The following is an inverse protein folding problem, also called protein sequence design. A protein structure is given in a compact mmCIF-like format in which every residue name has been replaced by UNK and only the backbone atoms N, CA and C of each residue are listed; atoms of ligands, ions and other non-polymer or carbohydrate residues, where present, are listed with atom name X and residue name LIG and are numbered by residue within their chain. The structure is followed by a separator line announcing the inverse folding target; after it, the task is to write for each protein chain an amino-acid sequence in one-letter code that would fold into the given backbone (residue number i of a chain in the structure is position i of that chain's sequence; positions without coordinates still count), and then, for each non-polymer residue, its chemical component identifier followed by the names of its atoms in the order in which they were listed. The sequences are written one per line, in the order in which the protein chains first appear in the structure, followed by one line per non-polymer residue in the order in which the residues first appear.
data_IF_409796498920
#
_entry.id   IF_409796498920
#
_cell.length_a   1.000
_cell.length_b   1.000
_cell.length_c   1.000
_cell.angle_alpha   90.00
_cell.angle_beta   90.00
_cell.angle_gamma   90.00
#
_symmetry.space_group_name_H-M   'P 1'
#
loop_
_entity.id
_entity.type
_entity.pdbx_description
1 polymer ?
#
# COMPACT_ATOMS: atom_id res chain seq x y z
N UNK A 1 -5.63 -6.27 -28.29
CA UNK A 1 -6.94 -6.35 -27.72
C UNK A 1 -6.48 -7.40 -26.41
N UNK A 2 -6.20 -6.27 -24.93
CA UNK A 2 -6.76 -7.19 -23.99
C UNK A 2 -7.49 -8.05 -23.62
N UNK A 3 -7.76 -8.97 -22.49
CA UNK A 3 -8.93 -9.78 -22.07
C UNK A 3 -9.74 -8.07 -21.15
N UNK A 4 -9.18 -7.10 -20.88
CA UNK A 4 -9.93 -6.53 -20.43
C UNK A 4 -10.98 -4.92 -21.14
N UNK A 5 -10.32 -5.32 -22.97
CA UNK A 5 -11.35 -4.59 -23.96
C UNK A 5 -12.55 -5.15 -24.18
N UNK A 6 -12.69 -6.96 -24.40
CA UNK A 6 -13.82 -7.42 -24.39
C UNK A 6 -14.56 -7.13 -23.05
N UNK A 7 -14.43 -7.24 -21.59
CA UNK A 7 -15.38 -7.08 -20.75
C UNK A 7 -16.57 -5.62 -20.75
N UNK A 8 -15.94 -4.37 -21.06
CA UNK A 8 -16.84 -3.17 -21.41
C UNK A 8 -17.91 -3.08 -22.91
N UNK A 9 -17.09 -3.76 -24.05
CA UNK A 9 -17.47 -3.91 -25.29
C UNK A 9 -18.83 -5.18 -24.83
N UNK A 10 -18.37 -6.28 -24.06
CA UNK A 10 -19.16 -6.96 -24.33
C UNK A 10 -20.42 -6.70 -23.01
N UNK A 11 -20.58 -6.24 -22.08
CA UNK A 11 -21.32 -5.76 -21.07
C UNK A 11 -22.13 -4.53 -21.61
N UNK A 12 -21.95 -4.02 -22.75
CA UNK A 12 -22.79 -2.71 -23.39
C UNK A 12 -23.06 -2.48 -24.69
N UNK A 13 -21.59 -2.95 -25.20
CA UNK A 13 -22.16 -2.84 -26.96
C UNK A 13 -22.86 -4.30 -27.33
N UNK A 14 -22.35 -5.44 -26.97
CA UNK A 14 -23.08 -6.79 -27.32
C UNK A 14 -24.24 -6.76 -27.39
N UNK A 15 -24.90 -6.90 -25.89
CA UNK A 15 -26.31 -6.66 -25.67
C UNK A 15 -27.06 -5.78 -26.82
N UNK A 16 -26.48 -4.21 -27.02
CA UNK A 16 -27.00 -3.58 -27.83
C UNK A 16 -26.92 -3.66 -29.43
N UNK A 17 -25.73 -4.72 -30.14
CA UNK A 17 -25.55 -5.01 -31.24
C UNK A 17 -26.94 -6.26 -31.81
N UNK A 18 -26.58 -7.50 -30.56
CA UNK A 18 -27.42 -8.36 -30.84
C UNK A 18 -29.00 -8.28 -30.85
N UNK A 19 -29.65 -6.75 -30.17
CA UNK A 19 -30.71 -6.59 -29.80
C UNK A 19 -31.26 -6.13 -31.76
N UNK A 20 -30.56 -5.68 -32.52
CA UNK A 20 -31.03 -5.12 -34.09
C UNK A 20 -30.14 -6.32 -34.78
N UNK A 21 -29.81 -7.34 -34.80
CA UNK A 21 -29.07 -8.18 -35.14
C UNK A 21 -30.16 -9.47 -35.76
N UNK A 22 -31.07 -10.16 -35.06
CA UNK A 22 -31.74 -11.04 -35.70
C UNK A 22 -33.59 -11.12 -34.40
N UNK A 23 -34.46 -10.76 -34.96
CA UNK A 23 -35.36 -10.96 -34.42
C UNK A 23 -35.94 -12.37 -33.32
N UNK A 24 -34.92 -13.89 -34.28
CA UNK A 24 -34.64 -15.17 -33.32
C UNK A 24 -34.25 -15.46 -32.61
N UNK A 25 -33.76 -14.55 -32.17
CA UNK A 25 -32.22 -14.64 -30.74
C UNK A 25 -33.14 -14.24 -29.57
N UNK A 26 -33.97 -13.74 -29.26
CA UNK A 26 -34.50 -12.80 -28.24
C UNK A 26 -34.68 -13.41 -27.57
N UNK A 27 -34.26 -15.08 -27.18
CA UNK A 27 -33.51 -15.85 -25.55
C UNK A 27 -32.19 -15.49 -25.43
N UNK A 28 -31.41 -15.94 -26.48
CA UNK A 28 -30.19 -15.72 -26.34
C UNK A 28 -29.57 -14.13 -25.85
N UNK A 29 -30.29 -13.10 -26.59
CA UNK A 29 -30.45 -11.60 -25.81
C UNK A 29 -30.71 -11.46 -24.37
N UNK A 30 -31.39 -11.98 -24.09
CA UNK A 30 -32.22 -11.85 -22.79
C UNK A 30 -31.14 -12.67 -21.89
N UNK A 31 -30.98 -13.90 -22.23
CA UNK A 31 -29.97 -14.36 -20.91
C UNK A 31 -28.38 -13.87 -21.30
N UNK A 32 -27.69 -13.20 -22.18
CA UNK A 32 -26.67 -12.49 -21.95
C UNK A 32 -27.02 -10.95 -21.09
N UNK A 33 -27.89 -10.46 -21.46
CA UNK A 33 -28.48 -9.01 -20.40
C UNK A 33 -28.87 -9.46 -19.22
N UNK A 34 -29.23 -10.31 -19.28
CA UNK A 34 -29.52 -10.77 -17.64
C UNK A 34 -27.90 -11.31 -16.79
N UNK A 35 -27.09 -12.20 -17.34
CA UNK A 35 -25.65 -12.40 -17.40
C UNK A 35 -24.92 -10.71 -16.74
N UNK A 36 -24.45 -10.20 -17.60
CA UNK A 36 -24.11 -8.96 -17.66
C UNK A 36 -24.45 -8.11 -16.24
N UNK A 37 -26.46 -7.78 -16.29
CA UNK A 37 -27.20 -7.21 -15.27
C UNK A 37 -26.69 -7.81 -13.40
N UNK A 38 -26.12 -8.55 -13.32
CA UNK A 38 -26.44 -9.52 -12.14
C UNK A 38 -25.00 -9.14 -11.70
N UNK A 39 -24.15 -9.66 -12.86
CA UNK A 39 -22.55 -9.14 -12.87
C UNK A 39 -22.11 -8.02 -12.47
N UNK A 40 -23.02 -6.46 -13.06
CA UNK A 40 -22.46 -5.21 -12.63
C UNK A 40 -23.46 -4.86 -11.69
N UNK A 41 -24.31 -5.47 -11.00
CA UNK A 41 -25.37 -5.21 -9.66
C UNK A 41 -24.45 -4.37 -8.39
N UNK A 42 -24.56 -3.52 -8.00
CA UNK A 42 -24.01 -2.88 -6.78
C UNK A 42 -23.59 -3.79 -5.66
N UNK A 43 -24.16 -4.63 -5.66
CA UNK A 43 -23.92 -5.35 -4.62
C UNK A 43 -23.80 -6.69 -5.43
N UNK A 44 -22.53 -7.62 -4.81
CA UNK A 44 -22.37 -8.93 -5.55
C UNK A 44 -22.57 -9.70 -4.25
N UNK A 45 -23.18 -10.67 -4.11
CA UNK A 45 -23.49 -12.06 -3.46
C UNK A 45 -22.25 -13.34 -3.92
N UNK A 46 -21.70 -13.57 -2.89
CA UNK A 46 -21.02 -14.68 -3.37
C UNK A 46 -21.23 -15.65 -4.06
N UNK A 47 -22.97 -16.37 -3.66
CA UNK A 47 -23.79 -17.39 -3.67
C UNK A 47 -24.30 -17.08 -5.63
N UNK A 48 -24.34 -16.09 -5.81
CA UNK A 48 -24.48 -15.43 -6.80
C UNK A 48 -23.63 -15.32 -7.91
N UNK A 49 -22.36 -15.07 -7.90
CA UNK A 49 -21.66 -15.05 -8.39
C UNK A 49 -20.82 -16.89 -8.77
N UNK A 50 -21.05 -17.78 -8.04
CA UNK A 50 -20.96 -19.05 -8.38
C UNK A 50 -21.64 -19.48 -9.36
N UNK A 51 -23.27 -19.05 -8.72
CA UNK A 51 -24.37 -19.81 -10.27
C UNK A 51 -24.30 -19.05 -11.95
N UNK A 52 -23.75 -17.57 -11.56
CA UNK A 52 -23.20 -17.17 -12.93
C UNK A 52 -22.36 -17.71 -13.53
N UNK A 53 -21.11 -18.57 -12.61
CA UNK A 53 -20.38 -19.75 -13.81
C UNK A 53 -20.39 -20.52 -14.11
N UNK A 54 -21.82 -21.13 -13.43
CA UNK A 54 -22.53 -22.03 -14.34
C UNK A 54 -23.31 -21.91 -15.60
N UNK A 55 -24.06 -20.90 -15.35
CA UNK A 55 -25.20 -20.26 -15.99
C UNK A 55 -24.48 -19.33 -17.54
N UNK A 56 -22.99 -18.75 -17.21
CA UNK A 56 -22.46 -18.13 -18.86
C UNK A 56 -22.07 -19.63 -19.27
N UNK A 57 -21.52 -20.40 -18.81
CA UNK A 57 -21.57 -21.82 -19.97
C UNK A 57 -22.80 -22.38 -20.79
N UNK A 58 -24.13 -22.05 -19.76
CA UNK A 58 -25.06 -22.62 -20.86
C UNK A 58 -25.61 -21.46 -22.30
N UNK A 59 -24.90 -19.96 -21.18
CA UNK A 59 -25.45 -19.00 -22.06
C UNK A 59 -24.58 -19.13 -23.51
N UNK A 60 -23.38 -19.42 -23.22
CA UNK A 60 -22.24 -19.82 -24.82
C UNK A 60 -22.57 -21.08 -25.36
N UNK A 61 -22.52 -22.13 -24.83
CA UNK A 61 -23.59 -22.89 -25.43
C UNK A 61 -25.11 -22.47 -26.55
N UNK A 62 -25.75 -22.02 -25.44
CA UNK A 62 -26.29 -21.23 -26.67
C UNK A 62 -26.20 -20.51 -27.87
N UNK A 63 -25.67 -19.76 -27.43
CA UNK A 63 -25.15 -18.80 -28.31
C UNK A 63 -24.27 -19.35 -30.20
N UNK A 64 -23.46 -20.86 -29.34
CA UNK A 64 -23.19 -21.89 -30.51
C UNK A 64 -24.05 -22.51 -31.21
N UNK A 65 -25.34 -22.58 -30.96
CA UNK A 65 -26.10 -22.99 -31.93
C UNK A 65 -26.88 -22.20 -32.47
N UNK A 66 -26.47 -20.66 -32.31
CA UNK A 66 -27.20 -19.68 -33.11
C UNK A 66 -26.51 -18.91 -34.20
N UNK A 67 -24.60 -18.89 -33.81
CA UNK A 67 -23.89 -18.00 -34.35
C UNK A 67 -23.01 -18.76 -34.96
N UNK A 68 -22.37 -18.46 -36.15
CA UNK A 68 -21.59 -19.29 -36.95
C UNK A 68 -20.02 -19.30 -36.01
N UNK A 69 -19.25 -20.22 -36.02
CA UNK A 69 -18.03 -20.30 -35.38
C UNK A 69 -17.24 -18.67 -35.05
N UNK A 70 -17.16 -18.06 -36.28
CA UNK A 70 -16.69 -16.82 -36.48
C UNK A 70 -16.99 -15.53 -35.56
N UNK A 71 -18.38 -15.95 -35.16
CA UNK A 71 -18.60 -15.08 -33.67
C UNK A 71 -18.22 -15.65 -32.13
N UNK A 72 -17.57 -16.54 -32.58
CA UNK A 72 -16.66 -17.12 -31.37
C UNK A 72 -15.05 -16.33 -31.17
N UNK A 73 -14.77 -14.94 -31.05
CA UNK A 73 -13.42 -14.66 -31.31
C UNK A 73 -13.03 -14.86 -29.82
N UNK A 74 -11.34 -14.52 -29.48
CA UNK A 74 -11.19 -14.33 -27.88
C UNK A 74 -12.32 -13.28 -27.03
N UNK A 75 -12.57 -12.72 -27.42
CA UNK A 75 -13.51 -12.05 -26.77
C UNK A 75 -15.07 -12.59 -26.11
N UNK A 76 -15.47 -13.06 -26.49
CA UNK A 76 -16.54 -14.42 -25.79
C UNK A 76 -15.95 -15.40 -24.55
N UNK A 77 -14.68 -15.42 -25.06
CA UNK A 77 -14.23 -16.78 -23.73
C UNK A 77 -14.19 -16.07 -22.73
N UNK A 78 -14.02 -14.40 -22.70
CA UNK A 78 -13.55 -13.63 -21.52
C UNK A 78 -14.58 -13.89 -20.70
N UNK A 79 -16.00 -13.80 -21.17
CA UNK A 79 -16.48 -13.71 -20.36
C UNK A 79 -17.03 -15.09 -19.05
N UNK A 80 -16.60 -15.83 -19.45
CA UNK A 80 -16.29 -17.39 -18.73
C UNK A 80 -15.95 -16.87 -17.24
N UNK A 81 -14.68 -16.07 -17.22
CA UNK A 81 -13.78 -15.87 -16.49
C UNK A 81 -14.50 -14.10 -15.76
N UNK A 82 -15.53 -13.85 -15.91
CA UNK A 82 -15.95 -12.42 -15.32
C UNK A 82 -16.54 -12.86 -13.90
N UNK A 83 -17.24 -14.39 -13.80
CA UNK A 83 -17.12 -14.08 -12.62
C UNK A 83 -16.53 -14.26 -11.26
N UNK A 84 -15.14 -15.25 -12.34
CA UNK A 84 -14.32 -14.95 -11.18
C UNK A 84 -13.45 -13.63 -10.60
N UNK A 85 -13.04 -13.04 -11.74
CA UNK A 85 -12.65 -11.82 -11.58
C UNK A 85 -13.71 -10.36 -10.74
N UNK A 86 -14.77 -11.28 -10.75
CA UNK A 86 -16.01 -9.85 -10.02
C UNK A 86 -15.90 -10.42 -8.59
N UNK A 87 -15.59 -11.58 -7.93
CA UNK A 87 -15.06 -12.09 -6.70
C UNK A 87 -13.75 -11.72 -6.06
N UNK A 88 -12.73 -11.45 -6.98
CA UNK A 88 -11.43 -10.96 -6.65
C UNK A 88 -11.56 -9.05 -6.24
N UNK A 89 -11.88 -9.17 -7.32
CA UNK A 89 -12.14 -7.52 -7.48
C UNK A 89 -13.18 -6.57 -7.10
N UNK A 90 -14.14 -7.25 -7.22
CA UNK A 90 -15.44 -6.53 -6.22
C UNK A 90 -16.36 -6.34 -8.22
N UNK A 91 -17.71 -5.64 -7.65
CA UNK A 91 -18.68 -4.97 -8.27
C UNK A 91 -17.59 -3.87 -9.77
N UNK A 92 -18.01 -4.43 -11.25
CA UNK A 92 -17.49 -3.68 -12.25
C UNK A 92 -17.69 -2.00 -12.35
N UNK A 93 -19.40 -2.05 -11.85
CA UNK A 93 -20.12 -0.84 -11.96
C UNK A 93 -19.50 0.19 -11.25
N UNK A 94 -18.43 0.06 -9.87
CA UNK A 94 -18.22 0.78 -8.83
C UNK A 94 -16.70 1.12 -9.37
N UNK A 95 -15.82 0.42 -10.18
CA UNK A 95 -14.91 0.53 -11.55
C UNK A 95 -15.00 1.72 -12.44
N UNK A 96 -16.07 1.18 -12.84
CA UNK A 96 -16.30 2.73 -14.35
C UNK A 96 -16.83 3.59 -13.91
N UNK A 97 -17.65 3.53 -12.53
CA UNK A 97 -18.12 4.84 -12.46
C UNK A 97 -17.51 6.02 -12.15
N UNK A 98 -16.15 5.21 -11.57
CA UNK A 98 -14.78 6.62 -11.34
C UNK A 98 -14.02 6.99 -11.93
N UNK A 99 -14.37 6.14 -13.27
CA UNK A 99 -13.89 6.88 -14.48
C UNK A 99 -14.56 7.62 -16.13
N UNK A 100 -15.94 7.91 -15.77
CA UNK A 100 -17.08 8.53 -16.03
C UNK A 100 -16.55 10.16 -15.24
N UNK A 101 -15.79 11.11 -15.80
CA UNK A 101 -15.53 12.19 -16.11
C UNK A 101 -16.81 13.30 -16.43
N UNK A 102 -17.18 12.61 -17.64
CA UNK A 102 -18.28 13.77 -18.05
C UNK A 102 -19.43 12.86 -18.33
N UNK A 103 -20.53 13.08 -17.62
CA UNK A 103 -21.67 12.01 -17.12
C UNK A 103 -22.78 12.47 -17.76
N UNK A 104 -22.97 13.57 -19.21
CA UNK A 104 -23.38 13.42 -20.20
C UNK A 104 -23.56 12.75 -20.99
N UNK A 105 -22.20 12.07 -21.18
CA UNK A 105 -21.96 11.31 -22.13
C UNK A 105 -20.67 10.22 -21.47
N UNK A 106 -21.57 9.24 -20.67
CA UNK A 106 -20.68 8.25 -19.99
C UNK A 106 -20.24 7.41 -20.76
N UNK A 107 -20.99 6.94 -21.60
CA UNK A 107 -19.94 5.88 -22.80
C UNK A 107 -18.72 6.10 -23.74
N UNK A 108 -18.87 7.57 -24.07
CA UNK A 108 -17.40 8.57 -24.13
C UNK A 108 -16.92 8.32 -23.16
N UNK A 109 -17.32 8.88 -21.95
CA UNK A 109 -15.97 9.28 -21.12
C UNK A 109 -15.39 8.24 -20.27
N UNK A 110 -15.65 7.08 -20.64
CA UNK A 110 -15.35 5.80 -20.18
C UNK A 110 -14.32 5.21 -21.36
N UNK A 111 -14.36 5.51 -22.47
CA UNK A 111 -13.59 5.08 -23.79
C UNK A 111 -12.34 5.89 -24.06
N UNK A 112 -12.89 7.42 -23.33
CA UNK A 112 -11.64 8.68 -23.38
C UNK A 112 -10.75 8.21 -22.11
N UNK A 113 -11.25 7.78 -21.28
CA UNK A 113 -10.34 7.58 -19.98
C UNK A 113 -9.34 6.09 -19.98
N UNK A 114 -9.83 5.39 -20.50
CA UNK A 114 -9.35 4.03 -21.36
C UNK A 114 -8.11 4.26 -22.20
N UNK A 115 -8.66 4.94 -23.24
CA UNK A 115 -7.46 5.18 -23.98
C UNK A 115 -6.02 6.33 -23.57
N UNK A 116 -6.81 7.25 -22.78
CA UNK A 116 -6.00 8.01 -22.18
C UNK A 116 -4.86 6.96 -21.27
N UNK A 117 -5.41 5.58 -20.07
CA UNK A 117 -4.88 4.66 -19.67
C UNK A 117 -4.07 4.00 -20.18
N UNK A 118 -4.01 3.32 -21.37
CA UNK A 118 -3.35 2.82 -22.18
C UNK A 118 -2.22 3.43 -23.22
N UNK A 119 -2.68 4.75 -23.34
CA UNK A 119 -1.59 5.22 -23.89
C UNK A 119 -0.59 6.13 -22.98
N UNK A 120 -0.78 6.09 -21.66
CA UNK A 120 0.37 6.25 -20.71
C UNK A 120 0.49 5.11 -20.30
N UNK A 121 0.39 3.88 -20.30
CA UNK A 121 0.51 2.54 -19.92
C UNK A 121 1.97 2.43 -20.84
N UNK A 122 1.61 2.61 -22.10
CA UNK A 122 2.60 2.30 -23.15
C UNK A 122 3.58 3.15 -23.07
N UNK A 123 3.26 4.58 -22.66
CA UNK A 123 4.61 5.90 -23.11
C UNK A 123 5.63 5.00 -21.46
N UNK A 124 4.64 5.04 -20.53
CA UNK A 124 5.44 4.18 -19.06
C UNK A 124 6.23 2.99 -19.38
N UNK A 125 6.20 2.15 -20.35
CA UNK A 125 6.70 1.42 -20.92
C UNK A 125 8.37 1.72 -21.36
N UNK A 126 8.60 2.72 -21.61
CA UNK A 126 9.61 3.25 -22.68
C UNK A 126 10.36 4.83 -21.51
N UNK A 127 9.48 4.93 -20.35
CA UNK A 127 10.05 6.42 -20.07
C UNK A 127 10.57 5.72 -19.14
N UNK A 128 11.68 5.81 -18.67
CA UNK A 128 12.53 5.07 -17.33
C UNK A 128 13.04 6.36 -16.06
N UNK A 129 12.85 7.42 -16.79
CA UNK A 129 13.22 8.80 -15.58
C UNK A 129 12.17 9.70 -15.22
N UNK A 130 10.29 8.85 -15.85
CA UNK A 130 9.38 9.29 -15.57
C UNK A 130 8.56 8.58 -14.46
N UNK A 131 7.82 9.25 -13.61
CA UNK A 131 7.43 8.30 -12.46
C UNK A 131 5.70 8.23 -13.23
N UNK A 132 5.46 6.78 -13.15
CA UNK A 132 4.74 5.81 -13.73
C UNK A 132 3.25 4.96 -13.00
N UNK A 133 2.36 4.75 -13.05
CA UNK A 133 1.36 4.01 -12.11
C UNK A 133 2.49 2.74 -11.62
N UNK A 134 3.32 2.48 -12.55
CA UNK A 134 3.82 1.23 -12.25
C UNK A 134 5.24 1.35 -11.56
N UNK A 135 6.05 2.14 -11.82
CA UNK A 135 7.36 3.00 -10.22
C UNK A 135 7.03 3.41 -9.16
N UNK A 136 5.96 4.44 -9.25
CA UNK A 136 5.55 4.96 -7.95
C UNK A 136 5.85 4.32 -6.95
N UNK A 137 6.11 5.06 -6.49
CA UNK A 137 6.72 4.88 -5.14
C UNK A 137 5.45 4.62 -4.24
N UNK A 138 5.21 3.66 -2.90
CA UNK A 138 3.75 3.02 -2.24
C UNK A 138 3.42 4.70 -1.86
N UNK A 139 2.72 4.96 -1.21
CA UNK A 139 2.11 6.11 -0.56
C UNK A 139 2.41 6.52 0.77
N UNK A 140 2.98 5.19 1.25
CA UNK A 140 3.42 5.46 2.67
C UNK A 140 5.05 5.74 2.54
N UNK A 141 5.72 4.88 1.46
CA UNK A 141 7.37 5.13 1.19
C UNK A 141 7.96 6.40 2.20
N UNK A 142 9.13 5.58 3.20
CA UNK A 142 9.51 6.16 4.02
C UNK A 142 10.66 6.19 4.00
N UNK A 143 11.13 6.08 2.75
CA UNK A 143 12.26 5.61 2.01
C UNK A 143 13.54 4.78 2.58
N UNK A 144 12.58 3.59 2.94
CA UNK A 144 13.14 2.63 3.81
C UNK A 144 14.89 2.19 4.68
N UNK A 145 16.01 1.62 4.78
CA UNK A 145 16.41 1.65 5.33
C UNK A 145 17.90 2.22 4.61
N UNK A 146 17.93 3.18 5.10
CA UNK A 146 19.97 3.63 5.48
C UNK A 146 20.78 2.71 5.51
N UNK A 147 22.17 3.06 4.60
CA UNK A 147 23.47 1.78 4.99
C UNK A 147 24.27 2.74 6.41
N UNK A 148 23.42 2.52 7.18
CA UNK A 148 24.25 3.14 8.79
C UNK A 148 25.09 2.13 8.95
N UNK A 149 26.28 2.01 9.93
CA UNK A 149 27.02 1.14 10.94
C UNK A 149 26.00 0.37 11.92
N UNK A 150 25.24 1.93 12.52
CA UNK A 150 24.27 1.02 13.94
C UNK A 150 22.92 0.89 13.16
N UNK A 151 22.45 -0.46 13.73
CA UNK A 151 20.99 -0.62 13.37
C UNK A 151 19.79 0.09 13.54
N UNK A 152 20.14 0.95 14.93
CA UNK A 152 19.60 1.96 15.49
C UNK A 152 19.17 3.56 14.27
N UNK A 153 20.30 3.85 13.56
CA UNK A 153 20.52 4.59 12.83
C UNK A 153 19.96 4.37 11.28
N UNK A 154 19.82 3.05 11.11
CA UNK A 154 19.09 2.49 9.57
C UNK A 154 17.93 2.83 9.29
N UNK A 155 17.00 2.85 10.28
CA UNK A 155 15.92 3.27 9.67
C UNK A 155 15.33 4.78 10.13
N UNK A 156 14.55 5.02 8.21
CA UNK A 156 14.14 6.19 8.76
C UNK A 156 12.44 6.49 9.06
N UNK A 157 12.10 7.20 9.83
CA UNK A 157 10.66 6.86 9.75
C UNK A 157 10.53 8.50 9.21
N UNK A 158 9.44 8.69 8.44
CA UNK A 158 9.34 9.55 7.28
C UNK A 158 8.01 10.39 8.61
N UNK A 159 8.37 11.72 9.09
CA UNK A 159 7.04 11.80 10.14
C UNK A 159 6.20 12.90 9.45
N UNK A 160 5.03 13.36 9.81
CA UNK A 160 4.41 14.17 8.65
C UNK A 160 3.19 15.03 9.59
N UNK A 161 2.18 15.98 9.01
CA UNK A 161 1.87 17.11 9.98
C UNK A 161 2.46 18.82 10.68
N UNK A 162 2.32 19.23 11.66
CA UNK A 162 2.87 20.34 11.82
C UNK A 162 3.64 19.98 13.27
N UNK A 163 4.91 20.33 13.74
CA UNK A 163 5.64 19.95 14.86
C UNK A 163 4.37 20.37 15.82
N UNK A 164 4.53 19.41 17.20
CA UNK A 164 3.75 20.11 18.14
C UNK A 164 4.24 20.77 19.01
N UNK A 165 3.58 22.38 18.83
CA UNK A 165 4.29 23.18 19.43
C UNK A 165 3.70 22.97 20.96
N UNK A 166 4.26 22.99 21.66
CA UNK A 166 4.27 23.17 23.46
C UNK A 166 4.34 22.10 24.05
N UNK A 167 4.88 20.76 23.87
CA UNK A 167 4.82 19.66 24.16
C UNK A 167 6.65 19.26 23.88
N UNK A 168 7.21 19.61 25.11
CA UNK A 168 8.35 19.59 24.89
C UNK A 168 8.77 18.15 25.92
N UNK A 169 10.01 16.68 25.40
CA UNK A 169 10.46 16.26 26.74
C UNK A 169 11.19 17.20 27.90
N UNK A 170 10.86 16.12 28.45
CA UNK A 170 11.32 16.29 29.98
C UNK A 170 13.09 15.84 29.65
N UNK A 171 14.29 16.10 30.69
CA UNK A 171 15.22 15.83 30.74
C UNK A 171 15.39 14.05 31.16
N UNK A 172 14.16 13.96 32.04
CA UNK A 172 14.30 12.61 32.43
C UNK A 172 13.61 11.65 31.10
N UNK A 173 12.49 12.02 30.30
CA UNK A 173 12.37 11.51 29.49
C UNK A 173 13.74 11.45 28.19
N UNK A 174 13.98 11.96 28.28
CA UNK A 174 15.23 12.15 26.80
C UNK A 174 16.06 11.29 27.32
N UNK A 175 16.38 11.06 28.81
CA UNK A 175 17.20 10.21 29.50
C UNK A 175 16.90 8.74 29.67
N UNK A 176 15.81 8.36 29.81
CA UNK A 176 14.77 7.09 29.46
C UNK A 176 14.94 7.16 28.17
N UNK A 177 14.29 7.24 27.09
CA UNK A 177 14.59 6.75 25.55
C UNK A 177 15.76 6.71 25.47
N UNK A 178 16.82 7.37 25.67
CA UNK A 178 18.34 7.34 25.79
C UNK A 178 18.95 5.95 26.15
N UNK A 179 18.68 5.85 27.21
CA UNK A 179 18.94 4.14 27.60
C UNK A 179 17.99 3.10 26.81
N UNK A 180 16.67 3.37 27.07
CA UNK A 180 15.69 2.65 25.92
C UNK A 180 16.78 2.49 24.71
N UNK A 181 16.95 3.27 23.81
CA UNK A 181 18.09 3.13 22.87
C UNK A 181 19.43 2.05 23.18
N UNK A 182 20.04 2.42 23.68
CA UNK A 182 21.64 1.42 24.40
C UNK A 182 21.00 0.22 25.04
N UNK A 183 19.73 -0.34 25.64
CA UNK A 183 19.61 -1.30 26.22
C UNK A 183 18.73 -2.15 24.85
N UNK A 184 18.63 -1.73 23.42
CA UNK A 184 18.25 -2.51 22.62
C UNK A 184 19.17 -2.30 21.14
N UNK A 185 20.08 -2.81 21.49
CA UNK A 185 21.18 -2.00 20.16
C UNK A 185 22.17 -3.12 20.92
N UNK A 186 22.15 -4.15 19.75
CA UNK A 186 23.09 -5.11 20.09
C UNK A 186 24.35 -5.07 19.79
N UNK A 187 24.66 -4.66 18.65
CA UNK A 187 26.08 -3.68 18.63
C UNK A 187 26.71 -3.04 19.41
N UNK A 188 25.84 -2.83 20.36
CA UNK A 188 26.71 -2.08 21.41
C UNK A 188 26.54 -2.58 22.75
N UNK A 189 25.81 -3.62 22.86
CA UNK A 189 26.42 -4.43 24.35
C UNK A 189 27.60 -4.65 24.44
N UNK A 190 28.42 -5.29 23.90
CA UNK A 190 29.84 -5.30 24.48
C UNK A 190 30.31 -4.42 24.91
N UNK A 191 30.36 -2.81 24.07
CA UNK A 191 30.57 -1.70 25.02
C UNK A 191 30.04 -1.53 26.63
N UNK A 192 28.72 -1.87 26.47
CA UNK A 192 28.10 -1.97 27.74
C UNK A 192 28.35 -2.72 28.96
N UNK A 193 28.66 -3.86 28.62
CA UNK A 193 29.49 -4.84 29.28
C UNK A 193 30.50 -4.63 29.71
N UNK A 194 31.93 -3.84 29.22
CA UNK A 194 32.76 -3.30 29.15
C UNK A 194 32.97 -1.98 29.60
N UNK A 195 32.12 -0.96 29.42
CA UNK A 195 31.56 0.26 30.40
C UNK A 195 31.23 -0.34 31.49
N UNK A 196 30.33 -1.14 32.24
CA UNK A 196 29.66 -1.98 33.45
C UNK A 196 31.22 -2.28 34.01
N UNK A 197 31.89 -2.98 33.76
CA UNK A 197 33.04 -3.41 34.14
C UNK A 197 34.14 -2.55 34.86
N UNK A 198 33.91 -1.39 33.75
CA UNK A 198 34.97 -0.43 34.42
C UNK A 198 34.13 0.72 35.00
N UNK A 199 32.75 0.53 35.38
CA UNK A 199 32.01 1.69 36.28
C UNK A 199 32.42 0.43 37.71
N UNK A 200 32.15 -0.51 37.96
CA UNK A 200 32.53 -1.79 38.83
C UNK A 200 34.04 -1.03 39.20
N UNK A 201 35.25 -0.46 38.47
CA UNK A 201 36.56 -0.23 38.79
C UNK A 201 36.35 1.32 39.68
N UNK A 202 36.02 2.15 38.67
CA UNK A 202 36.00 3.44 38.60
C UNK A 202 34.55 3.85 38.80
N UNK A 203 34.46 4.72 40.35
CA UNK A 203 32.89 5.19 40.69
C UNK A 203 32.06 5.27 39.50
N UNK A 204 30.72 4.77 39.90
CA UNK A 204 29.99 5.38 38.56
C UNK A 204 29.00 6.40 38.29
N UNK A 205 29.53 6.87 37.01
CA UNK A 205 29.04 8.12 36.37
C UNK A 205 28.77 7.65 35.12
N UNK A 206 27.71 8.57 34.22
CA UNK A 206 27.52 8.67 33.03
C UNK A 206 28.88 9.56 32.41
N UNK A 207 29.64 9.70 32.71
CA UNK A 207 30.58 10.51 32.60
C UNK A 207 32.04 9.51 31.69
N UNK A 208 31.52 8.64 32.10
CA UNK A 208 32.76 7.33 31.51
C UNK A 208 32.44 6.56 30.55
N UNK A 209 31.18 6.57 30.05
CA UNK A 209 31.31 6.44 28.50
C UNK A 209 31.86 7.54 27.46
N UNK A 210 30.64 8.91 27.88
CA UNK A 210 31.37 9.64 27.19
C UNK A 210 32.86 10.09 26.92
N UNK A 211 33.91 9.71 28.03
CA UNK A 211 35.05 9.85 27.82
C UNK A 211 35.99 8.64 27.17
N UNK A 212 34.93 7.59 26.95
CA UNK A 212 35.98 6.69 26.39
C UNK A 212 35.72 6.70 24.93
N UNK A 213 34.41 7.13 24.49
CA UNK A 213 34.45 7.86 23.20
C UNK A 213 35.74 8.70 22.66
N UNK A 214 35.32 9.40 23.83
CA UNK A 214 36.19 10.91 23.31
C UNK A 214 37.58 10.45 23.31
N UNK A 215 38.26 9.34 24.25
CA UNK A 215 39.89 9.05 24.17
C UNK A 215 39.96 8.15 22.47
N UNK A 216 38.80 7.25 22.30
CA UNK A 216 38.57 6.39 21.00
C UNK A 216 38.87 7.68 19.81
N UNK A 217 38.18 8.62 20.08
CA UNK A 217 38.39 9.85 18.67
C UNK A 217 39.93 10.34 19.21
N UNK A 218 40.46 10.71 19.83
CA UNK A 218 41.44 11.42 20.37
C UNK A 218 42.95 10.80 19.73
N UNK A 219 42.43 9.17 19.91
CA UNK A 219 43.66 8.02 19.66
C UNK A 219 43.21 7.82 17.86
N UNK A 220 41.94 8.14 17.13
CA UNK A 220 42.08 7.94 15.94
C UNK A 220 41.58 6.11 15.88
N UNK A 221 40.85 5.66 16.79
CA UNK A 221 40.77 4.47 16.46
C UNK A 221 39.93 3.81 15.79
N UNK A 222 40.44 2.63 14.92
CA UNK A 222 39.49 2.52 13.89
C UNK A 222 37.99 1.48 14.34
N UNK A 223 37.97 1.56 15.51
CA UNK A 223 36.77 1.14 15.88
C UNK A 223 35.56 2.53 16.16
N UNK A 224 36.30 3.60 16.37
CA UNK A 224 35.44 5.19 16.09
C UNK A 224 34.50 5.20 15.00
N UNK A 225 32.99 5.60 15.35
CA UNK A 225 32.19 6.16 14.03
C UNK A 225 31.77 7.49 14.89
N UNK A 226 31.11 7.89 13.94
CA UNK A 226 30.37 9.62 14.51
C UNK A 226 29.08 9.21 14.85
N UNK A 227 28.45 7.84 14.73
CA UNK A 227 27.11 7.44 14.69
C UNK A 227 27.79 6.57 16.56
N UNK A 228 28.60 6.34 16.73
CA UNK A 228 29.27 5.75 18.00
C UNK A 228 29.50 6.90 18.97
N UNK A 229 29.31 7.90 18.21
CA UNK A 229 30.02 9.36 19.21
C UNK A 229 28.30 9.95 19.73
N UNK A 230 27.47 9.76 18.51
CA UNK A 230 26.24 10.98 18.75
C UNK A 230 25.24 9.74 19.67
N UNK A 231 25.64 8.47 19.42
CA UNK A 231 25.11 7.41 20.55
C UNK A 231 25.47 7.99 21.87
N UNK A 232 27.10 7.38 22.26
CA UNK A 232 27.29 7.89 23.58
C UNK A 232 26.87 9.35 24.66
N UNK A 233 26.39 10.43 23.61
CA UNK A 233 26.08 12.15 24.32
C UNK A 233 24.27 11.76 24.24
N UNK A 234 24.04 10.75 23.25
CA UNK A 234 22.27 11.10 23.53
C UNK A 234 21.60 12.33 22.94
N UNK A 235 20.16 12.26 23.12
CA UNK A 235 19.56 13.12 21.82
C UNK A 235 20.26 14.22 22.49
N UNK A 236 19.99 15.70 21.62
CA UNK A 236 20.20 17.01 21.91
C UNK A 236 19.13 17.52 22.69
N UNK A 237 17.76 16.69 21.35
CA UNK A 237 16.58 17.56 20.93
C UNK A 237 15.66 16.60 20.39
N UNK A 238 14.45 16.69 21.02
CA UNK A 238 13.36 16.18 20.57
C UNK A 238 12.14 16.28 19.92
N UNK A 239 11.58 15.77 18.89
CA UNK A 239 10.36 16.79 18.41
C UNK A 239 9.38 15.99 18.03
N UNK A 240 8.27 16.72 18.56
CA UNK A 240 7.21 15.64 18.04
C UNK A 240 6.27 15.83 17.41
N UNK A 241 5.79 15.04 16.40
CA UNK A 241 5.09 14.70 14.98
C UNK A 241 3.48 14.23 15.41
N UNK A 242 2.39 14.47 14.46
CA UNK A 242 1.68 14.49 14.68
C UNK A 242 1.05 12.84 14.36
N UNK A 243 2.37 12.07 13.61
CA UNK A 243 2.45 11.24 13.04
C UNK A 243 3.77 10.71 12.15
N UNK A 244 3.71 9.72 11.93
CA UNK A 244 4.94 9.00 10.95
C UNK A 244 4.68 7.92 10.11
N UNK A 245 5.47 7.95 8.71
CA UNK A 245 5.40 6.45 8.18
C UNK A 245 6.61 5.84 8.91
N UNK A 246 6.25 4.50 9.12
CA UNK A 246 7.48 3.67 9.10
C UNK A 246 7.46 1.88 8.92
N UNK A 247 8.53 1.64 7.76
CA UNK A 247 8.16 0.13 7.16
C UNK A 247 6.84 0.61 6.14
N UNK A 248 6.26 1.20 5.62
CA UNK A 248 4.98 1.50 4.53
C UNK A 248 3.71 1.63 5.78
N UNK A 249 3.56 2.00 6.61
CA UNK A 249 2.78 1.29 7.43
C UNK A 249 2.28 2.95 8.57
N UNK A 250 1.55 3.63 7.87
CA UNK A 250 1.35 5.10 8.47
C UNK A 250 0.54 5.04 9.96
N UNK A 251 1.43 5.90 10.97
CA UNK A 251 1.07 5.61 12.30
C UNK A 251 0.58 7.10 12.65
N UNK A 252 -0.60 6.96 13.79
CA UNK A 252 -0.76 8.42 14.06
C UNK A 252 -0.43 8.73 15.74
N UNK A 253 -0.47 9.81 16.28
CA UNK A 253 -0.50 10.13 17.38
C UNK A 253 -1.65 10.35 18.00
N UNK A 254 -1.35 9.97 19.50
CA UNK A 254 -3.12 9.58 20.17
C UNK A 254 -4.49 10.43 19.65
N UNK A 255 -3.61 11.63 20.37
CA UNK A 255 -4.89 13.56 20.15
C UNK A 255 -5.20 13.10 18.89
N UNK A 256 -4.63 12.63 17.66
CA UNK A 256 -5.07 12.57 16.08
C UNK A 256 -6.08 11.39 15.82
N UNK A 257 -5.58 10.32 16.65
CA UNK A 257 -6.28 8.80 16.36
C UNK A 257 -7.78 8.80 17.10
N UNK A 258 -8.04 9.58 18.22
CA UNK A 258 -9.17 9.51 18.73
C UNK A 258 -10.24 9.93 18.25
N UNK A 259 -9.94 11.51 16.92
CA UNK A 259 -10.65 11.50 15.74
C UNK A 259 -11.13 11.06 14.73
N UNK A 260 -10.24 9.51 14.27
CA UNK A 260 -10.48 9.21 13.14
C UNK A 260 -11.16 7.51 13.69
N UNK A 261 -11.86 7.28 12.49
CA UNK A 261 -13.13 6.28 12.50
C UNK A 261 -12.54 5.19 11.73
N UNK A 262 -11.51 5.07 11.27
CA UNK A 262 -10.96 4.84 9.64
C UNK A 262 -9.57 3.63 9.99
N UNK A 263 -9.92 2.42 9.46
CA UNK A 263 -9.23 1.15 9.98
C UNK A 263 -8.08 1.20 8.85
N UNK A 264 -7.01 2.08 8.69
CA UNK A 264 -6.32 2.24 7.86
C UNK A 264 -4.40 2.94 8.40
N UNK A 265 -4.71 3.39 9.78
CA UNK A 265 -3.86 3.53 10.24
C UNK A 265 -3.69 2.36 11.60
N UNK A 266 -2.74 2.32 12.69
CA UNK A 266 -2.27 1.89 13.63
C UNK A 266 -1.95 3.41 14.67
N UNK A 267 -2.51 2.93 15.98
CA UNK A 267 -1.88 3.27 16.75
C UNK A 267 -0.93 3.22 17.40
N UNK A 268 -0.10 4.07 17.69
CA UNK A 268 1.09 3.92 18.70
C UNK A 268 0.83 3.48 19.88
N UNK A 269 -0.46 3.76 20.44
CA UNK A 269 -0.80 3.23 21.96
C UNK A 269 -1.15 1.97 21.59
N UNK A 270 -1.50 1.12 20.62
CA UNK A 270 -1.64 -0.38 20.47
C UNK A 270 -0.25 -0.84 20.32
N UNK A 271 0.58 -0.44 19.56
CA UNK A 271 2.21 -0.58 19.63
C UNK A 271 3.03 -1.35 21.12
N UNK A 272 2.85 -0.17 21.78
CA UNK A 272 3.23 -0.68 23.25
C UNK A 272 2.76 -1.28 24.34
N UNK A 273 1.44 -1.86 23.90
CA UNK A 273 1.08 -3.26 24.35
C UNK A 273 1.73 -4.17 24.46
N UNK A 274 1.83 -4.32 22.75
CA UNK A 274 2.54 -5.48 22.17
C UNK A 274 3.62 -6.00 22.60
N UNK A 275 4.39 -4.97 23.21
CA UNK A 275 5.68 -5.47 23.48
C UNK A 275 6.17 -5.70 24.93
N UNK A 276 4.97 -5.36 25.58
CA UNK A 276 4.77 -5.69 27.00
C UNK A 276 4.60 -7.07 27.04
N UNK A 277 5.18 -8.24 26.49
CA UNK A 277 5.04 -9.74 27.14
C UNK A 277 6.63 -10.40 27.26
#
# INVERSE_FOLDING_TARGET
MGSHDCHVFMQRLLPVGIRHLLPKCAEANHLVIQFFSQLTAKTLRRTDMFQLRHDIVQVLCKFEMIFPPAFFTSMMHVMVHLPEEALLAGPASRRAEKSVRNRAKPEGSIVEAWVQYESLTFCGMYLKDVETAFNRPQRNNDGGMRKEKLSVFSQSARPFGDPGRGESFSRNDMEVAHWFVLNNCDEIMAYLDEHEEMMKREHPSHLVAQKQVNKLKSSNSPTYSDELYNLAFGPIRAELFSGCYINGVKFLGAARDDKLCSKTAVSMSQVERKYKH
#
